data_IF_665808251033
#
_entry.id   IF_665808251033
#
_cell.length_a   1.000
_cell.length_b   1.000
_cell.length_c   1.000
_cell.angle_alpha   90.00
_cell.angle_beta   90.00
_cell.angle_gamma   90.00
#
_symmetry.space_group_name_H-M   'P 1'
#
loop_
_entity.id
_entity.type
_entity.pdbx_description
1 polymer ?
#
# COMPACT_ATOMS: atom_id res chain seq x y z
N UNK A 1 24.85 -72.38 25.48
CA UNK A 1 24.91 -70.51 25.47
C UNK A 1 25.41 -70.55 24.48
N UNK A 2 24.90 -69.11 23.94
CA UNK A 2 24.81 -68.15 22.70
C UNK A 2 25.04 -68.46 21.21
N UNK A 3 24.39 -68.78 20.36
CA UNK A 3 25.00 -69.08 18.97
C UNK A 3 25.47 -67.29 18.29
N UNK A 4 26.07 -67.55 17.94
CA UNK A 4 26.76 -65.62 17.01
C UNK A 4 25.46 -65.68 16.45
N UNK A 5 25.32 -63.66 16.39
CA UNK A 5 24.72 -62.59 15.98
C UNK A 5 24.62 -63.08 14.77
N UNK A 6 23.55 -62.86 13.70
CA UNK A 6 23.16 -62.83 12.63
C UNK A 6 23.35 -60.80 12.12
N UNK A 7 23.88 -61.38 11.10
CA UNK A 7 24.33 -59.80 10.48
C UNK A 7 22.80 -59.62 9.72
N UNK A 8 22.03 -58.46 10.17
CA UNK A 8 21.14 -57.95 10.14
C UNK A 8 20.93 -57.49 8.43
N UNK A 9 20.25 -58.21 7.60
CA UNK A 9 19.57 -57.71 6.67
C UNK A 9 19.10 -56.02 6.48
N UNK A 10 20.21 -55.36 5.75
CA UNK A 10 19.73 -54.25 4.64
C UNK A 10 19.52 -54.43 3.55
N UNK A 11 18.05 -54.50 3.60
CA UNK A 11 17.18 -54.18 2.26
C UNK A 11 17.83 -53.02 1.73
N UNK A 12 17.65 -53.03 0.87
CA UNK A 12 18.17 -51.72 -0.12
C UNK A 12 16.77 -50.92 0.04
N UNK A 13 17.01 -49.75 0.70
CA UNK A 13 15.79 -48.83 0.52
C UNK A 13 15.39 -48.44 -0.68
N UNK A 14 14.67 -48.75 -1.32
CA UNK A 14 14.26 -48.16 -2.80
C UNK A 14 14.29 -46.60 -3.06
N UNK A 15 14.98 -46.32 -4.06
CA UNK A 15 15.14 -44.80 -4.15
C UNK A 15 14.19 -44.50 -5.27
N UNK A 16 13.20 -44.65 -4.34
CA UNK A 16 11.70 -43.43 -5.02
C UNK A 16 12.46 -42.47 -4.83
N UNK A 17 12.45 -41.94 -6.28
CA UNK A 17 13.01 -40.59 -6.91
C UNK A 17 11.71 -40.09 -6.78
N UNK A 18 11.46 -39.39 -5.93
CA UNK A 18 10.46 -38.18 -5.64
C UNK A 18 10.95 -37.47 -6.78
N UNK A 19 10.80 -37.71 -7.69
CA UNK A 19 10.41 -35.98 -8.92
C UNK A 19 9.94 -35.25 -8.24
N UNK A 20 10.70 -34.43 -7.57
CA UNK A 20 10.31 -33.19 -7.36
C UNK A 20 9.40 -32.62 -8.94
N UNK A 21 8.10 -31.78 -8.74
CA UNK A 21 8.02 -30.91 -10.04
C UNK A 21 8.98 -29.71 -10.17
N UNK A 22 9.54 -30.30 -11.45
CA UNK A 22 10.38 -29.13 -12.15
C UNK A 22 9.69 -27.58 -11.86
N UNK A 23 10.66 -27.31 -11.04
CA UNK A 23 9.57 -25.88 -11.11
C UNK A 23 10.83 -24.77 -11.13
N UNK A 24 11.39 -25.13 -12.49
CA UNK A 24 12.52 -24.44 -12.77
C UNK A 24 11.99 -23.42 -14.26
N UNK A 25 11.22 -22.57 -13.81
CA UNK A 25 10.86 -21.58 -14.33
C UNK A 25 11.08 -20.31 -13.54
N UNK A 26 12.04 -19.86 -13.15
CA UNK A 26 11.84 -18.00 -12.73
C UNK A 26 11.89 -18.07 -11.00
N UNK A 27 12.80 -18.25 -10.25
CA UNK A 27 13.27 -17.75 -9.27
C UNK A 27 13.17 -16.05 -9.35
N UNK A 28 12.40 -15.57 -8.74
CA UNK A 28 11.64 -13.86 -8.56
C UNK A 28 13.18 -13.09 -9.04
N UNK A 29 13.40 -13.33 -9.61
CA UNK A 29 14.66 -12.38 -10.21
C UNK A 29 14.38 -10.61 -10.44
N UNK A 30 15.44 -9.88 -9.42
CA UNK A 30 15.11 -8.83 -9.36
C UNK A 30 16.20 -8.18 -11.12
N UNK A 31 15.62 -7.48 -11.60
CA UNK A 31 16.02 -6.36 -12.65
C UNK A 31 16.07 -4.90 -12.75
N UNK A 32 17.26 -4.64 -12.88
CA UNK A 32 17.77 -3.35 -12.73
C UNK A 32 17.71 -2.31 -13.97
N UNK A 33 17.31 -1.00 -13.71
CA UNK A 33 17.77 -0.04 -15.00
C UNK A 33 18.66 1.23 -14.40
N UNK A 34 19.60 1.38 -14.39
CA UNK A 34 21.13 0.69 -15.19
C UNK A 34 21.07 -0.78 -14.62
N UNK A 35 21.77 -1.12 -15.17
CA UNK A 35 22.12 -2.62 -15.02
C UNK A 35 22.92 -3.09 -14.00
N UNK A 36 24.09 -2.06 -13.77
CA UNK A 36 25.03 -2.25 -12.89
C UNK A 36 24.86 -1.50 -11.54
N UNK A 37 24.62 -1.82 -10.74
CA UNK A 37 24.38 -1.55 -9.55
C UNK A 37 25.32 -0.94 -8.35
N UNK A 38 26.40 -1.02 -8.98
CA UNK A 38 28.04 -1.32 -7.97
C UNK A 38 28.32 0.46 -8.19
N UNK A 39 28.35 1.17 -7.02
CA UNK A 39 28.58 2.75 -7.08
C UNK A 39 29.65 2.88 -7.26
N UNK A 40 30.36 2.42 -7.60
CA UNK A 40 31.78 2.88 -8.28
C UNK A 40 31.99 2.88 -10.00
N UNK A 41 31.04 2.15 -10.76
CA UNK A 41 30.72 2.14 -11.86
C UNK A 41 29.16 2.55 -12.18
N UNK A 42 28.61 3.23 -11.23
CA UNK A 42 26.84 3.48 -11.25
C UNK A 42 26.94 4.79 -12.33
N UNK A 43 26.33 4.44 -13.04
CA UNK A 43 25.76 6.02 -14.06
C UNK A 43 25.38 6.92 -13.28
N UNK A 44 24.82 6.91 -12.57
CA UNK A 44 24.00 7.83 -11.20
C UNK A 44 25.36 8.98 -11.02
N UNK A 45 26.25 8.14 -10.38
CA UNK A 45 27.35 8.59 -9.88
C UNK A 45 28.70 9.05 -10.58
N UNK A 46 28.72 8.69 -11.55
CA UNK A 46 29.82 8.74 -12.65
C UNK A 46 29.15 9.88 -14.01
N UNK A 47 27.62 10.16 -14.08
CA UNK A 47 27.26 10.51 -15.21
C UNK A 47 27.48 12.35 -14.90
N UNK A 48 28.62 13.21 -15.94
CA UNK A 48 28.56 14.57 -15.80
C UNK A 48 27.77 15.55 -16.31
N UNK A 49 26.26 14.79 -16.89
CA UNK A 49 25.57 15.81 -17.12
C UNK A 49 24.25 14.86 -16.73
N UNK A 50 24.00 15.70 -15.56
CA UNK A 50 22.41 15.89 -14.97
C UNK A 50 21.47 15.67 -16.20
N UNK A 51 20.18 15.69 -16.12
CA UNK A 51 18.74 16.17 -17.15
C UNK A 51 19.16 17.64 -17.08
N UNK A 52 19.14 18.41 -18.45
CA UNK A 52 19.14 19.88 -18.13
C UNK A 52 17.91 20.20 -17.79
N UNK A 53 16.81 19.68 -18.01
CA UNK A 53 15.21 20.80 -17.80
C UNK A 53 14.31 19.73 -17.00
N UNK A 54 13.34 20.07 -16.81
CA UNK A 54 11.96 19.61 -16.48
C UNK A 54 11.48 18.10 -16.92
N UNK A 55 11.57 18.47 -18.06
CA UNK A 55 11.05 17.45 -19.25
C UNK A 55 12.20 16.63 -19.08
N UNK A 56 12.98 16.37 -19.50
CA UNK A 56 14.27 15.85 -19.76
C UNK A 56 14.32 14.46 -18.43
N UNK A 57 14.44 15.17 -17.35
CA UNK A 57 14.67 14.60 -16.10
C UNK A 57 13.37 13.48 -15.87
N UNK A 58 12.18 13.71 -16.08
CA UNK A 58 11.00 12.65 -16.64
C UNK A 58 10.96 11.90 -17.40
N UNK A 59 11.44 12.10 -18.60
CA UNK A 59 11.67 11.24 -19.39
C UNK A 59 12.45 10.04 -19.56
N UNK A 60 14.01 10.33 -19.15
CA UNK A 60 15.08 9.92 -18.38
C UNK A 60 14.60 8.59 -17.60
N UNK A 61 14.30 9.42 -16.69
CA UNK A 61 13.58 8.04 -15.44
C UNK A 61 12.17 7.39 -15.86
N UNK A 62 11.28 7.87 -16.91
CA UNK A 62 10.18 7.17 -17.35
C UNK A 62 10.91 5.95 -18.29
N UNK A 63 12.02 6.28 -18.51
CA UNK A 63 12.63 5.37 -19.71
C UNK A 63 13.39 4.22 -19.15
N UNK A 64 13.97 4.38 -17.73
CA UNK A 64 13.87 3.23 -16.57
C UNK A 64 13.07 2.41 -16.04
N UNK A 65 11.85 3.25 -15.74
CA UNK A 65 10.82 2.49 -15.26
C UNK A 65 10.68 1.33 -16.62
N UNK A 66 10.03 2.01 -17.98
CA UNK A 66 9.68 1.32 -18.82
C UNK A 66 10.54 -0.09 -19.13
N UNK A 67 12.08 0.31 -19.35
CA UNK A 67 12.76 -1.05 -18.97
C UNK A 67 13.00 -1.71 -18.37
N UNK A 68 12.93 -1.60 -16.91
CA UNK A 68 12.65 -2.47 -15.98
C UNK A 68 11.04 -3.74 -16.00
N UNK A 69 10.19 -2.21 -16.29
CA UNK A 69 8.92 -3.07 -16.87
C UNK A 69 8.97 -4.01 -17.54
N UNK A 70 9.61 -4.27 -18.50
CA UNK A 70 9.30 -4.92 -19.78
C UNK A 70 10.33 -6.30 -19.70
N UNK A 71 11.30 -5.81 -18.46
CA UNK A 71 12.08 -7.15 -18.43
C UNK A 71 11.40 -7.72 -17.42
N UNK A 72 10.66 -7.41 -16.54
CA UNK A 72 9.69 -8.37 -15.48
C UNK A 72 8.56 -8.89 -16.09
N UNK A 73 7.95 -8.10 -16.41
CA UNK A 73 6.74 -8.74 -16.76
C UNK A 73 6.58 -8.78 -18.43
N UNK A 74 7.36 -8.63 -19.31
CA UNK A 74 7.72 -8.75 -20.85
C UNK A 74 5.82 -8.44 -21.54
N UNK A 75 5.36 -7.25 -20.94
CA UNK A 75 4.38 -6.83 -21.99
C UNK A 75 4.21 -5.16 -22.08
N UNK A 76 3.80 -4.51 -22.69
CA UNK A 76 3.61 -3.08 -22.53
C UNK A 76 2.98 -2.38 -21.63
N UNK A 77 3.53 -1.54 -20.96
CA UNK A 77 3.74 -0.92 -19.65
C UNK A 77 1.64 -0.27 -19.66
N UNK A 78 1.20 -0.51 -18.76
CA UNK A 78 -0.27 0.63 -18.73
C UNK A 78 -0.05 1.56 -18.15
N UNK A 79 -1.13 2.16 -19.50
CA UNK A 79 -0.92 3.83 -18.86
C UNK A 79 -1.09 4.20 -17.30
N UNK A 80 -1.84 3.81 -16.57
CA UNK A 80 -2.07 3.89 -14.91
C UNK A 80 -1.24 3.76 -14.08
N UNK A 81 -0.24 2.24 -14.59
CA UNK A 81 1.06 2.23 -14.29
C UNK A 81 2.27 3.36 -14.35
N UNK A 82 2.06 3.63 -15.80
CA UNK A 82 3.22 4.48 -16.02
C UNK A 82 3.02 6.26 -15.40
N UNK A 83 1.54 6.33 -14.91
CA UNK A 83 1.08 8.04 -14.76
C UNK A 83 1.26 7.54 -13.28
N UNK A 84 1.23 6.43 -12.50
CA UNK A 84 1.94 6.17 -11.01
C UNK A 84 3.43 6.42 -10.77
N UNK A 85 4.39 6.01 -11.64
CA UNK A 85 5.58 5.99 -12.18
C UNK A 85 6.25 7.62 -12.04
N UNK A 86 5.15 8.01 -13.24
CA UNK A 86 5.62 9.88 -13.33
C UNK A 86 5.12 10.77 -11.83
N UNK A 87 4.23 10.30 -11.16
CA UNK A 87 3.68 11.11 -9.43
C UNK A 87 5.23 10.71 -8.88
N UNK A 88 5.54 9.93 -8.49
CA UNK A 88 7.12 9.01 -7.99
C UNK A 88 8.02 9.92 -8.35
N UNK A 89 8.67 9.90 -9.24
CA UNK A 89 9.09 10.87 -10.37
C UNK A 89 9.19 12.32 -10.14
N UNK A 90 7.81 13.02 -10.49
CA UNK A 90 7.72 14.44 -9.60
C UNK A 90 8.03 14.57 -8.37
N UNK A 91 7.95 13.71 -7.70
CA UNK A 91 7.78 13.76 -6.01
C UNK A 91 9.87 13.71 -5.53
N UNK A 92 10.04 12.91 -6.06
CA UNK A 92 11.44 12.72 -6.25
C UNK A 92 12.33 13.88 -6.33
N UNK A 93 11.80 14.13 -7.27
CA UNK A 93 12.36 16.01 -7.95
C UNK A 93 12.46 16.78 -6.92
N UNK A 94 11.45 17.25 -6.30
CA UNK A 94 10.85 18.13 -4.88
C UNK A 94 11.66 17.93 -3.64
N UNK A 95 11.90 16.78 -4.03
CA UNK A 95 12.85 16.35 -3.04
C UNK A 95 14.59 16.48 -3.18
N UNK A 96 14.79 17.02 -4.33
CA UNK A 96 15.95 17.27 -4.81
C UNK A 96 16.51 15.92 -5.21
N UNK A 97 16.02 14.77 -5.77
CA UNK A 97 16.48 13.77 -6.39
C UNK A 97 16.60 13.60 -7.90
N UNK A 98 17.57 13.86 -8.69
CA UNK A 98 17.84 13.61 -9.91
C UNK A 98 18.52 13.25 -10.81
N UNK A 99 18.72 11.45 -9.81
CA UNK A 99 19.03 10.87 -10.43
C UNK A 99 18.85 9.33 -9.87
N UNK A 100 18.18 8.28 -10.28
CA UNK A 100 17.89 6.97 -9.94
C UNK A 100 18.19 6.05 -10.43
N UNK A 101 18.63 5.00 -9.66
CA UNK A 101 18.44 3.38 -10.23
C UNK A 101 16.92 3.22 -9.97
N UNK A 102 16.01 2.05 -10.77
CA UNK A 102 15.27 1.80 -10.65
C UNK A 102 15.21 -0.30 -10.56
N UNK A 103 14.72 -0.70 -10.02
CA UNK A 103 14.97 -2.02 -9.95
C UNK A 103 13.55 -2.69 -9.49
N UNK A 104 13.22 -3.89 -10.01
CA UNK A 104 12.07 -4.60 -9.74
C UNK A 104 12.17 -6.20 -9.81
N UNK A 105 11.05 -6.91 -9.19
CA UNK A 105 10.93 -7.88 -9.59
C UNK A 105 9.23 -8.28 -9.61
N UNK A 106 8.86 -9.25 -10.00
CA UNK A 106 7.57 -10.20 -9.89
C UNK A 106 8.13 -10.85 -8.61
N UNK A 107 6.42 -10.92 -8.25
CA UNK A 107 6.28 -11.76 -7.07
C UNK A 107 4.95 -12.47 -7.22
N UNK A 108 4.85 -13.77 -6.73
CA UNK A 108 3.33 -14.21 -6.35
C UNK A 108 2.60 -13.54 -5.46
N UNK A 109 1.86 -13.22 -5.36
CA UNK A 109 1.21 -11.93 -4.52
C UNK A 109 0.59 -12.57 -3.02
N UNK A 110 0.94 -11.79 -2.89
CA UNK A 110 1.63 -12.67 -0.95
C UNK A 110 0.24 -12.39 -0.50
N UNK A 111 -0.45 -11.52 -0.54
CA UNK A 111 -1.52 -10.43 -0.17
C UNK A 111 -3.21 -12.53 -0.09
N UNK A 112 -2.77 -13.22 -1.18
CA UNK A 112 -3.33 -14.05 -1.27
C UNK A 112 -3.20 -15.64 -0.94
N UNK A 113 -1.88 -15.87 -0.51
CA UNK A 113 -1.32 -16.98 0.22
C UNK A 113 -2.00 -17.12 2.00
N UNK A 114 -2.89 -16.26 2.37
CA UNK A 114 -3.25 -16.28 3.77
C UNK A 114 -4.92 -17.01 3.66
N UNK A 115 -5.41 -17.44 2.32
CA UNK A 115 -6.93 -17.13 1.70
C UNK A 115 -6.27 -18.49 0.99
N UNK A 116 -6.67 -19.51 1.88
CA UNK A 116 -6.76 -21.06 1.36
C UNK A 116 -7.86 -21.57 0.17
N UNK A 117 -8.79 -20.14 -0.28
CA UNK A 117 -9.82 -20.57 -1.33
C UNK A 117 -9.49 -19.80 -2.82
N UNK A 118 -9.03 -19.06 -2.98
CA UNK A 118 -8.70 -18.69 -4.26
C UNK A 118 -7.40 -19.50 -5.24
N UNK A 119 -8.46 -19.58 -6.43
CA UNK A 119 -7.99 -20.10 -7.64
C UNK A 119 -6.39 -18.77 -8.31
N UNK A 120 -5.38 -19.26 -7.62
CA UNK A 120 -3.96 -17.88 -6.93
C UNK A 120 -3.35 -17.86 -8.96
N UNK A 121 -3.98 -18.72 -10.04
CA UNK A 121 -3.82 -18.56 -11.34
C UNK A 121 -3.82 -17.24 -12.22
N UNK A 122 -3.07 -16.91 -12.55
CA UNK A 122 -2.90 -15.42 -12.79
C UNK A 122 -2.21 -14.29 -12.18
N UNK A 123 -3.10 -14.04 -10.90
CA UNK A 123 -2.42 -13.09 -9.97
C UNK A 123 -1.03 -12.76 -9.55
N UNK A 124 -0.94 -11.56 -9.87
CA UNK A 124 0.76 -11.32 -9.54
C UNK A 124 1.07 -9.65 -8.51
N UNK A 125 1.73 -9.80 -8.16
CA UNK A 125 2.19 -8.34 -7.31
C UNK A 125 3.59 -8.10 -8.21
N UNK A 126 3.89 -6.89 -8.74
CA UNK A 126 5.12 -6.17 -9.19
C UNK A 126 5.37 -5.31 -8.05
N UNK A 127 6.72 -5.42 -7.83
CA UNK A 127 7.63 -4.66 -7.07
C UNK A 127 8.57 -4.06 -7.24
N UNK A 128 8.69 -2.35 -7.12
CA UNK A 128 9.00 -1.51 -8.39
C UNK A 128 10.20 -0.04 -7.05
N UNK A 129 11.08 -0.74 -7.38
CA UNK A 129 12.26 0.35 -6.54
C UNK A 129 12.95 1.02 -7.01
N UNK A 130 13.11 2.82 -6.50
CA UNK A 130 13.80 3.67 -6.89
C UNK A 130 15.19 3.49 -5.79
N UNK A 131 15.91 3.90 -6.34
CA UNK A 131 17.75 3.94 -5.98
C UNK A 131 18.09 5.14 -6.03
N UNK A 132 18.83 5.42 -5.03
CA UNK A 132 20.02 6.84 -5.37
C UNK A 132 21.36 6.04 -4.44
N UNK A 133 22.63 6.43 -5.03
CA UNK A 133 23.83 5.96 -4.22
C UNK A 133 23.56 5.97 -2.92
N UNK A 134 24.26 5.78 -1.89
CA UNK A 134 24.26 6.14 -0.22
C UNK A 134 25.99 6.17 -0.34
N UNK A 135 26.42 7.59 0.01
CA UNK A 135 27.85 8.18 0.61
C UNK A 135 27.84 7.50 1.76
N UNK A 136 26.94 6.82 2.48
CA UNK A 136 27.65 6.23 4.03
C UNK A 136 28.16 4.76 4.18
N UNK A 137 27.50 3.81 2.70
CA UNK A 137 27.75 2.31 2.86
C UNK A 137 28.12 1.87 1.17
N UNK A 138 29.13 2.43 1.22
CA UNK A 138 30.05 1.99 -0.31
C UNK A 138 30.58 0.68 -0.17
N UNK A 139 30.15 -0.13 0.73
CA UNK A 139 30.91 -1.54 0.28
C UNK A 139 29.79 -2.64 -0.02
N UNK A 140 28.63 -2.47 0.15
CA UNK A 140 27.95 -3.82 -0.34
C UNK A 140 27.08 -3.39 -1.74
N UNK A 141 26.26 -2.23 -1.62
CA UNK A 141 25.49 -1.96 -3.05
C UNK A 141 26.03 -0.53 -3.53
N UNK A 142 26.41 0.04 -2.18
CA UNK A 142 26.64 1.82 -2.63
C UNK A 142 25.17 2.56 -3.08
N UNK A 143 23.72 1.83 -2.60
CA UNK A 143 22.39 2.44 -2.80
C UNK A 143 21.72 2.19 -1.53
N UNK A 144 20.77 3.65 -1.65
CA UNK A 144 19.87 3.28 -0.37
C UNK A 144 18.10 3.40 -1.28
N UNK A 145 17.70 2.83 -1.16
CA UNK A 145 16.27 3.45 -1.70
C UNK A 145 15.58 5.00 -1.38
N UNK A 146 14.32 5.14 -2.30
CA UNK A 146 14.14 6.46 -2.18
C UNK A 146 12.17 6.61 -2.22
N UNK A 147 12.19 5.27 -3.04
CA UNK A 147 10.65 5.13 -3.38
C UNK A 147 10.46 4.00 -3.71
N UNK A 148 9.01 3.25 -3.56
CA UNK A 148 8.45 1.87 -3.97
C UNK A 148 7.19 1.97 -4.44
N UNK A 149 7.02 1.52 -5.48
CA UNK A 149 5.98 1.38 -6.23
C UNK A 149 5.63 -0.05 -6.45
N UNK A 150 3.92 -0.62 -5.90
CA UNK A 150 3.93 -1.96 -5.86
C UNK A 150 2.84 -1.82 -6.94
N UNK A 151 2.67 -2.92 -7.15
CA UNK A 151 1.58 -3.07 -8.53
C UNK A 151 1.15 -4.14 -8.87
N UNK A 152 -0.50 -4.26 -8.23
CA UNK A 152 -1.10 -5.65 -8.29
C UNK A 152 -2.04 -6.09 -9.64
N UNK A 153 -1.99 -7.12 -10.12
CA UNK A 153 -1.69 -7.53 -11.90
C UNK A 153 -2.63 -8.88 -12.10
N UNK A 154 -3.69 -9.10 -12.81
CA UNK A 154 -4.10 -10.52 -12.95
C UNK A 154 -3.96 -10.68 -14.69
N UNK A 155 -3.40 -11.60 -14.59
CA UNK A 155 -2.91 -12.06 -16.39
C UNK A 155 -4.31 -13.78 -16.47
N UNK A 156 -5.14 -12.92 -17.25
CA UNK A 156 -6.08 -13.96 -17.48
C UNK A 156 -5.88 -14.99 -18.48
N UNK A 157 -5.84 -16.90 -18.06
CA UNK A 157 -5.03 -17.72 -18.71
C UNK A 157 -5.01 -17.89 -19.92
N UNK A 158 -6.03 -17.19 -20.81
CA UNK A 158 -6.38 -17.07 -22.22
C UNK A 158 -6.07 -15.70 -23.11
N UNK A 159 -5.38 -14.59 -22.33
CA UNK A 159 -4.87 -13.60 -23.12
C UNK A 159 -3.62 -13.26 -23.08
N UNK A 160 -3.21 -13.51 -24.20
CA UNK A 160 -1.45 -13.40 -24.12
C UNK A 160 -1.01 -12.11 -24.60
N UNK A 161 -1.73 -10.72 -24.38
CA UNK A 161 -1.80 -9.70 -24.61
C UNK A 161 -2.09 -8.66 -23.51
N UNK A 162 -2.67 -8.84 -22.47
CA UNK A 162 -3.38 -7.82 -21.91
C UNK A 162 -3.25 -8.14 -20.02
N UNK A 163 -2.41 -7.25 -19.61
CA UNK A 163 -2.49 -7.42 -18.19
C UNK A 163 -3.63 -6.57 -17.44
N UNK A 164 -4.18 -6.80 -16.54
CA UNK A 164 -5.02 -6.14 -15.54
C UNK A 164 -4.69 -5.14 -14.65
N UNK A 165 -4.25 -4.49 -14.95
CA UNK A 165 -3.76 -3.60 -13.31
C UNK A 165 -5.09 -3.16 -12.61
N UNK A 166 -4.88 -4.29 -11.67
CA UNK A 166 -5.93 -4.03 -10.43
C UNK A 166 -6.18 -3.17 -9.38
N UNK A 167 -4.75 -2.53 -9.03
CA UNK A 167 -4.42 -1.00 -8.36
C UNK A 167 -2.82 -1.03 -8.11
N UNK A 168 -2.67 -0.25 -7.05
CA UNK A 168 -1.04 0.06 -7.54
C UNK A 168 -1.23 1.15 -6.06
N UNK A 169 0.23 0.72 -5.38
CA UNK A 169 0.33 2.07 -4.22
C UNK A 169 2.12 2.42 -4.25
N UNK A 170 2.19 2.98 -3.63
CA UNK A 170 3.80 4.01 -3.70
C UNK A 170 3.67 4.27 -2.21
N UNK A 171 4.91 4.46 -1.50
CA UNK A 171 5.82 4.81 -0.52
C UNK A 171 6.65 5.67 -1.11
N UNK A 172 7.36 6.91 0.15
CA UNK A 172 8.85 7.20 0.11
C UNK A 172 9.51 6.22 1.32
N UNK A 173 11.18 6.61 1.04
CA UNK A 173 11.90 5.72 2.27
C UNK A 173 12.14 7.27 4.01
N UNK A 174 11.26 8.36 3.21
CA UNK A 174 11.51 9.55 4.44
C UNK A 174 10.15 9.10 5.54
N UNK A 175 8.63 7.93 4.58
CA UNK A 175 7.95 7.53 5.29
C UNK A 175 7.79 6.31 5.36
N UNK A 176 8.60 5.50 5.69
CA UNK A 176 8.14 3.95 5.03
C UNK A 176 6.72 3.11 5.42
N UNK A 177 6.45 3.90 6.37
CA UNK A 177 5.21 3.60 6.60
C UNK A 177 3.38 4.32 5.83
N UNK A 178 4.03 5.01 5.47
CA UNK A 178 2.83 5.82 4.99
C UNK A 178 2.58 5.44 3.33
N UNK A 179 1.72 3.94 2.93
CA UNK A 179 1.08 3.69 1.59
C UNK A 179 0.27 4.75 0.90
N UNK A 180 0.52 5.32 0.03
CA UNK A 180 -0.11 6.42 -1.06
C UNK A 180 -1.03 5.33 -2.02
N UNK A 181 -2.64 5.67 -2.18
CA UNK A 181 -2.99 4.64 -3.46
C UNK A 181 -3.82 5.62 -3.90
N UNK A 182 -4.14 5.47 -5.10
CA UNK A 182 -5.55 6.13 -5.83
C UNK A 182 -6.69 5.80 -4.76
N UNK A 183 -7.49 6.15 -4.38
CA UNK A 183 -8.70 6.09 -3.96
C UNK A 183 -10.09 6.63 -4.66
N UNK A 184 -10.37 6.30 -5.62
CA UNK A 184 -11.28 6.80 -7.09
C UNK A 184 -13.03 7.00 -6.79
N UNK A 185 -13.22 6.13 -5.46
CA UNK A 185 -14.21 6.19 -5.16
C UNK A 185 -15.76 7.00 -4.23
N UNK A 186 -16.10 6.95 -5.25
CA UNK A 186 -17.64 7.69 -4.03
C UNK A 186 -18.19 7.29 -3.05
N UNK A 187 -18.36 8.20 -2.01
CA UNK A 187 -19.37 7.69 -1.09
C UNK A 187 -20.86 8.50 -1.02
N UNK A 188 -21.52 7.50 -0.43
CA UNK A 188 -22.73 7.99 -0.58
C UNK A 188 -23.43 7.98 0.97
N UNK A 189 -23.61 9.07 1.61
CA UNK A 189 -24.17 8.95 2.63
C UNK A 189 -26.36 8.72 3.33
N UNK A 190 -26.74 8.12 4.24
CA UNK A 190 -28.39 8.11 3.57
C UNK A 190 -28.57 9.54 4.60
N UNK A 191 -29.51 10.27 3.91
CA UNK A 191 -29.89 11.49 4.63
C UNK A 191 -30.29 11.64 5.87
N UNK A 192 -31.04 10.36 6.34
CA UNK A 192 -31.89 9.84 7.50
C UNK A 192 -30.58 9.57 8.61
N UNK A 193 -29.13 9.34 8.40
CA UNK A 193 -28.50 8.62 9.40
C UNK A 193 -27.79 10.25 10.07
N UNK A 194 -27.65 9.85 11.16
CA UNK A 194 -27.31 10.63 12.07
C UNK A 194 -25.48 10.79 12.11
N UNK A 195 -25.48 12.23 12.30
CA UNK A 195 -24.17 13.15 12.01
C UNK A 195 -24.29 12.78 13.36
N UNK A 196 -22.64 11.98 13.97
CA UNK A 196 -22.32 12.21 15.06
C UNK A 196 -20.94 12.97 15.67
N UNK A 197 -20.98 13.81 16.13
CA UNK A 197 -19.87 15.03 16.35
C UNK A 197 -19.16 14.53 17.81
N UNK A 198 -17.59 14.21 17.98
CA UNK A 198 -16.81 14.43 19.00
C UNK A 198 -16.01 15.74 19.10
N UNK A 199 -16.17 16.25 20.07
CA UNK A 199 -15.04 17.25 20.26
C UNK A 199 -13.64 16.61 20.51
N UNK A 200 -12.46 17.63 20.45
CA UNK A 200 -11.48 17.69 20.38
C UNK A 200 -10.78 17.95 21.96
N UNK A 201 -9.85 16.57 21.98
CA UNK A 201 -9.42 17.20 23.78
C UNK A 201 -8.73 18.59 24.00
N UNK A 202 -8.97 19.09 24.54
CA UNK A 202 -8.73 20.51 25.10
C UNK A 202 -8.35 20.40 26.68
N UNK A 203 -7.13 20.44 26.96
CA UNK A 203 -6.50 20.22 28.32
C UNK A 203 -6.85 21.22 29.67
N UNK A 204 -7.11 22.46 28.70
CA UNK A 204 -7.92 23.72 29.44
C UNK A 204 -9.22 23.43 29.78
N UNK A 205 -10.09 22.94 28.64
CA UNK A 205 -11.04 22.23 29.29
C UNK A 205 -11.32 20.77 29.62
N UNK A 206 -10.19 20.62 30.57
CA UNK A 206 -10.10 18.96 31.08
C UNK A 206 -10.71 18.20 30.11
N UNK A 207 -10.62 17.59 29.15
CA UNK A 207 -11.04 16.40 27.71
C UNK A 207 -9.69 15.98 27.71
N UNK A 208 -9.47 15.14 28.38
CA UNK A 208 -7.68 14.02 27.67
C UNK A 208 -8.38 13.18 26.82
N UNK A 209 -7.11 13.03 25.87
CA UNK A 209 -7.23 12.40 24.79
C UNK A 209 -7.78 11.01 24.55
N UNK A 210 -6.97 10.38 25.72
CA UNK A 210 -7.64 8.82 26.59
C UNK A 210 -9.14 8.98 26.31
N UNK A 211 -9.84 9.74 27.08
CA UNK A 211 -11.17 9.63 26.95
C UNK A 211 -12.27 10.00 25.84
N UNK A 212 -11.37 10.77 25.01
CA UNK A 212 -12.00 11.29 23.65
C UNK A 212 -11.64 10.29 22.37
N UNK A 213 -10.50 9.52 22.71
CA UNK A 213 -10.43 7.69 21.88
C UNK A 213 -10.92 6.85 22.32
N UNK A 214 -11.52 7.12 23.52
CA UNK A 214 -12.70 5.86 23.64
C UNK A 214 -14.16 5.82 23.13
N UNK A 215 -14.38 7.04 23.84
CA UNK A 215 -15.78 7.52 23.18
C UNK A 215 -15.57 7.49 21.57
N UNK A 216 -14.72 7.82 20.56
CA UNK A 216 -14.10 7.26 18.98
C UNK A 216 -14.45 6.15 18.62
N UNK A 217 -13.85 5.19 19.74
CA UNK A 217 -14.09 3.54 19.33
C UNK A 217 -15.48 3.18 19.39
N UNK A 218 -15.71 4.23 20.87
CA UNK A 218 -17.34 2.97 20.96
C UNK A 218 -18.25 3.81 19.89
N UNK A 219 -18.29 5.07 19.48
CA UNK A 219 -18.94 5.20 18.48
C UNK A 219 -18.45 4.63 17.19
N UNK A 220 -17.79 4.49 16.75
CA UNK A 220 -17.27 3.36 15.66
C UNK A 220 -17.98 2.06 16.04
N UNK A 221 -17.99 1.48 17.02
CA UNK A 221 -18.67 0.36 16.91
C UNK A 221 -20.43 -0.08 17.16
N UNK A 222 -20.43 1.42 17.20
CA UNK A 222 -21.86 1.55 17.68
C UNK A 222 -22.34 1.85 15.81
N UNK A 223 -21.51 2.35 15.38
CA UNK A 223 -22.24 2.79 13.96
C UNK A 223 -22.45 1.34 13.18
N UNK A 224 -21.50 0.49 13.39
CA UNK A 224 -21.56 -1.24 12.64
C UNK A 224 -21.46 -2.22 13.31
N UNK A 225 -22.28 -2.07 14.59
CA UNK A 225 -22.45 -3.39 15.69
C UNK A 225 -21.41 -4.71 15.07
N UNK A 226 -20.43 -5.27 15.49
CA UNK A 226 -20.34 -6.65 15.24
C UNK A 226 -19.56 -6.73 13.72
N UNK A 227 -19.38 -5.84 12.50
CA UNK A 227 -18.75 -5.91 11.66
C UNK A 227 -17.33 -5.76 11.38
N UNK A 228 -17.42 -4.53 12.47
CA UNK A 228 -15.80 -3.64 12.41
C UNK A 228 -15.05 -5.02 13.37
N UNK A 229 -13.81 -5.11 13.54
CA UNK A 229 -12.94 -5.87 14.49
C UNK A 229 -11.64 -4.74 14.21
N UNK A 230 -11.49 -4.03 14.71
CA UNK A 230 -10.58 -2.69 14.79
C UNK A 230 -9.82 -2.76 16.21
N UNK A 231 -8.47 -2.82 16.47
CA UNK A 231 -7.59 -2.46 17.07
C UNK A 231 -7.91 -1.07 17.60
N UNK A 232 -8.18 -0.60 18.70
CA UNK A 232 -8.25 0.15 19.52
C UNK A 232 -7.39 1.03 19.11
N UNK A 233 -5.45 0.21 19.44
CA UNK A 233 -4.61 1.12 19.28
C UNK A 233 -4.10 1.32 17.96
N UNK A 234 -4.56 0.47 16.99
CA UNK A 234 -4.15 0.77 15.43
C UNK A 234 -5.10 2.30 15.17
N UNK A 235 -6.78 2.08 15.75
CA UNK A 235 -7.11 3.76 14.84
C UNK A 235 -6.72 4.46 16.03
N UNK A 236 -6.17 4.27 16.95
CA UNK A 236 -5.64 5.93 17.55
C UNK A 236 -4.28 6.44 16.83
N UNK A 237 -3.80 4.96 16.24
CA UNK A 237 -2.43 5.55 15.53
C UNK A 237 -2.68 6.71 14.63
N UNK A 238 -3.53 5.91 13.71
CA UNK A 238 -3.91 6.40 12.86
C UNK A 238 -4.76 7.95 13.02
N UNK A 239 -5.55 8.12 13.74
CA UNK A 239 -6.01 9.29 14.04
C UNK A 239 -5.03 10.12 14.56
N UNK A 240 -4.02 9.76 15.99
CA UNK A 240 -2.75 10.77 16.53
C UNK A 240 -1.83 11.03 15.18
N UNK A 241 -1.63 10.60 14.08
CA UNK A 241 -0.83 10.53 13.06
C UNK A 241 -1.53 11.74 12.11
N UNK A 242 -2.82 11.51 11.92
CA UNK A 242 -3.48 12.64 11.32
C UNK A 242 -3.32 14.19 11.54
N UNK A 243 -3.87 13.83 12.91
CA UNK A 243 -3.79 15.03 13.92
C UNK A 243 -2.17 16.00 14.15
N UNK A 244 -1.29 15.52 14.53
CA UNK A 244 -0.05 15.59 14.23
C UNK A 244 0.26 16.15 13.00
N UNK A 245 0.03 15.84 11.85
CA UNK A 245 0.67 15.62 10.49
C UNK A 245 0.00 17.49 9.95
N UNK A 246 -1.85 17.20 9.63
CA UNK A 246 -2.06 18.68 10.26
C UNK A 246 -1.66 19.99 11.24
N UNK A 247 -1.53 19.81 12.37
CA UNK A 247 -1.23 20.49 13.10
C UNK A 247 0.14 21.36 13.02
N UNK A 248 0.98 20.60 12.30
CA UNK A 248 2.19 20.73 12.25
C UNK A 248 2.39 21.75 10.79
N UNK A 249 0.82 22.21 10.04
CA UNK A 249 0.68 23.13 9.13
C UNK A 249 0.45 24.47 10.35
N UNK A 250 0.05 24.54 11.31
CA UNK A 250 -0.20 25.41 12.54
C UNK A 250 -1.83 25.27 12.22
N UNK A 251 -2.56 24.55 12.36
CA UNK A 251 -3.92 24.60 12.39
C UNK A 251 -4.00 23.49 13.54
N UNK A 252 -5.30 24.40 14.90
CA UNK A 252 -5.97 23.34 15.85
C UNK A 252 -7.26 22.36 15.49
N UNK A 253 -6.94 21.05 16.27
CA UNK A 253 -7.51 20.42 15.93
C UNK A 253 -9.39 20.97 16.69
N UNK A 254 -10.22 20.75 16.07
CA UNK A 254 -11.47 21.05 16.68
C UNK A 254 -13.02 20.13 16.49
N UNK A 255 -12.21 19.12 16.23
CA UNK A 255 -13.32 17.63 16.58
C UNK A 255 -13.44 16.97 15.44
N UNK A 256 -14.20 15.71 15.62
CA UNK A 256 -14.13 14.45 15.10
C UNK A 256 -15.51 14.80 14.18
N UNK A 257 -15.62 14.24 12.82
CA UNK A 257 -17.53 14.48 12.57
C UNK A 257 -17.40 13.11 11.58
N UNK A 258 -18.30 12.20 12.29
CA UNK A 258 -18.65 10.91 12.18
C UNK A 258 -20.05 10.60 11.67
N UNK A 259 -19.66 9.53 10.31
CA UNK A 259 -20.92 9.49 9.54
C UNK A 259 -20.74 7.76 8.90
N UNK A 260 -21.69 7.02 9.11
CA UNK A 260 -21.74 5.78 7.68
C UNK A 260 -22.06 6.18 6.61
N UNK A 261 -21.46 5.63 5.86
CA UNK A 261 -21.79 6.17 4.81
C UNK A 261 -21.41 4.59 3.60
N UNK A 262 -21.81 4.70 2.26
CA UNK A 262 -21.88 3.57 1.55
C UNK A 262 -20.98 3.75 0.29
N UNK A 263 -19.90 2.68 0.06
CA UNK A 263 -19.24 2.97 -1.30
C UNK A 263 -20.18 1.98 -2.05
N UNK A 264 -20.48 2.26 -3.36
CA UNK A 264 -21.08 2.01 -4.35
C UNK A 264 -19.80 1.38 -5.46
N UNK A 265 -20.02 -0.21 -5.47
CA UNK A 265 -19.14 -0.90 -6.12
C UNK A 265 -18.85 -0.50 -7.41
N UNK A 266 -17.73 -0.90 -8.35
CA UNK A 266 -17.18 -0.97 -9.42
C UNK A 266 -17.93 -1.71 -10.36
N UNK A 267 -19.00 -1.20 -11.22
CA UNK A 267 -19.77 -1.89 -12.47
C UNK A 267 -20.93 -2.45 -11.62
N UNK A 268 -21.90 -2.40 -10.83
CA UNK A 268 -22.53 -2.66 -9.97
C UNK A 268 -23.42 -2.34 -9.04
N UNK A 269 -24.38 -2.57 -8.63
CA UNK A 269 -25.42 -1.46 -7.67
C UNK A 269 -25.38 -1.81 -6.00
N UNK A 270 -24.21 -2.84 -6.28
CA UNK A 270 -24.06 -3.50 -4.07
C UNK A 270 -23.20 -2.40 -3.83
N UNK A 271 -23.46 -1.79 -2.44
CA UNK A 271 -23.27 -0.63 -1.40
C UNK A 271 -22.63 -1.34 -0.39
N UNK A 272 -21.40 -1.09 -0.35
CA UNK A 272 -20.25 -1.59 0.63
C UNK A 272 -20.12 -0.08 2.05
N UNK A 273 -20.88 -0.33 3.20
CA UNK A 273 -20.82 0.18 4.58
C UNK A 273 -18.85 0.74 4.74
N UNK A 274 -18.94 2.23 5.24
CA UNK A 274 -18.07 2.46 5.45
C UNK A 274 -18.46 3.20 6.89
N UNK A 275 -17.42 3.72 7.51
CA UNK A 275 -17.15 4.58 8.41
C UNK A 275 -16.45 5.81 7.91
N UNK A 276 -17.04 7.00 7.95
CA UNK A 276 -16.02 8.16 7.25
C UNK A 276 -15.83 9.29 9.12
N UNK A 277 -14.77 9.38 9.25
CA UNK A 277 -14.51 10.62 10.27
C UNK A 277 -13.67 11.32 9.61
N UNK A 278 -14.34 12.45 9.34
CA UNK A 278 -13.65 13.84 9.02
C UNK A 278 -12.74 14.76 10.40
N UNK A 279 -12.21 15.20 9.57
CA UNK A 279 -10.92 15.69 10.88
C UNK A 279 -11.51 17.73 10.71
N UNK A 280 -11.81 18.10 11.62
CA UNK A 280 -11.96 19.43 11.79
C UNK A 280 -11.45 20.63 12.34
N UNK A 281 -10.62 21.08 11.94
CA UNK A 281 -9.68 22.00 12.30
C UNK A 281 -9.69 23.47 12.27
N UNK A 282 -10.16 24.35 13.30
CA UNK A 282 -9.64 25.99 12.69
C UNK A 282 -8.55 26.25 12.33
N UNK A 283 -9.11 27.27 11.45
CA UNK A 283 -8.21 28.17 10.76
C UNK A 283 -7.09 28.94 11.72
N UNK A 284 -5.99 29.21 11.22
CA UNK A 284 -4.95 30.46 11.82
C UNK A 284 -6.16 31.64 12.01
N UNK A 285 -6.85 32.29 10.60
CA UNK A 285 -7.05 33.60 10.04
C UNK A 285 -8.59 33.47 11.23
N UNK A 286 -8.64 32.42 11.67
CA UNK A 286 -10.59 32.60 12.30
C UNK A 286 -10.53 31.66 13.57
N UNK A 287 -11.12 32.01 14.36
CA UNK A 287 -11.15 30.58 15.36
C UNK A 287 -13.04 30.76 14.98
N UNK A 288 -13.89 31.17 14.17
CA UNK A 288 -14.78 30.42 13.63
C UNK A 288 -15.05 29.52 12.28
N UNK A 289 -13.56 29.68 11.66
CA UNK A 289 -14.05 29.28 10.36
C UNK A 289 -12.90 27.18 10.98
N UNK A 290 -14.25 26.66 10.67
CA UNK A 290 -13.90 25.36 10.59
C UNK A 290 -13.69 24.56 9.40
N UNK A 291 -12.53 24.05 9.08
CA UNK A 291 -12.82 23.45 7.72
C UNK A 291 -12.29 21.52 7.85
N UNK A 292 -12.47 21.02 6.72
CA UNK A 292 -12.48 19.65 6.63
C UNK A 292 -10.82 19.06 6.13
N UNK A 293 -10.24 19.13 6.86
CA UNK A 293 -8.92 19.05 6.52
C UNK A 293 -8.65 17.57 6.00
N UNK A 294 -8.61 16.81 6.63
CA UNK A 294 -8.59 15.14 6.36
C UNK A 294 -10.34 14.49 6.46
N UNK A 295 -10.01 13.31 5.87
CA UNK A 295 -10.87 12.45 6.47
C UNK A 295 -10.23 10.69 6.06
N UNK A 296 -10.54 10.31 7.70
CA UNK A 296 -10.64 8.92 7.54
C UNK A 296 -11.68 7.80 7.63
N UNK A 297 -11.12 7.00 6.35
CA UNK A 297 -12.39 5.64 5.82
C UNK A 297 -12.04 4.18 6.66
N UNK A 298 -12.88 4.00 7.16
CA UNK A 298 -12.63 2.67 8.25
C UNK A 298 -13.48 1.65 6.98
N UNK A 299 -13.18 0.65 6.54
CA UNK A 299 -13.68 -0.29 5.27
C UNK A 299 -13.38 -1.58 5.44
N UNK A 300 -14.43 -2.29 5.64
CA UNK A 300 -14.69 -3.87 5.56
C UNK A 300 -13.90 -4.58 4.17
N UNK A 301 -12.86 -5.52 4.44
CA UNK A 301 -12.61 -5.73 2.71
C UNK A 301 -12.46 -7.33 2.93
N UNK A 302 -13.85 -7.64 3.25
CA UNK A 302 -14.64 -9.26 3.21
C UNK A 302 -15.49 -9.05 3.62
N UNK A 303 -16.31 -10.16 3.54
CA UNK A 303 -17.35 -11.19 4.06
C UNK A 303 -16.85 -12.62 4.28
N UNK A 304 -16.17 -12.87 5.72
CA UNK A 304 -16.05 -14.37 5.66
C UNK A 304 -17.61 -15.14 5.75
N UNK A 305 -17.85 -16.23 5.16
CA UNK A 305 -18.66 -17.23 4.40
C UNK A 305 -19.31 -17.63 5.96
N UNK A 306 -18.35 -17.76 7.27
CA UNK A 306 -18.77 -18.52 8.51
C UNK A 306 -18.90 -17.26 9.71
N UNK A 307 -18.89 -15.86 9.29
CA UNK A 307 -19.20 -15.20 10.31
C UNK A 307 -17.66 -14.87 10.69
N UNK A 308 -16.89 -14.95 10.07
CA UNK A 308 -15.38 -15.01 10.78
C UNK A 308 -14.60 -13.68 10.01
N UNK A 309 -14.40 -13.04 11.64
CA UNK A 309 -13.46 -11.83 10.80
C UNK A 309 -13.47 -10.73 9.29
N UNK A 310 -13.74 -9.86 9.99
CA UNK A 310 -13.82 -8.93 8.55
C UNK A 310 -12.42 -8.07 9.29
N UNK A 311 -11.41 -7.81 8.36
CA UNK A 311 -10.62 -6.99 8.39
C UNK A 311 -10.78 -5.33 7.69
N UNK A 312 -10.36 -4.99 8.56
CA UNK A 312 -10.53 -3.12 8.62
C UNK A 312 -9.48 -2.90 7.77
N UNK A 313 -9.89 -2.16 6.66
CA UNK A 313 -8.74 -1.28 6.03
C UNK A 313 -8.64 0.53 6.88
N UNK A 314 -7.83 1.01 6.89
CA UNK A 314 -8.03 2.33 7.63
C UNK A 314 -7.15 3.05 6.16
N UNK A 315 -7.85 3.68 5.63
CA UNK A 315 -7.71 5.09 4.97
C UNK A 315 -7.78 5.82 5.16
N UNK A 316 -6.84 7.19 5.11
CA UNK A 316 -6.87 8.72 5.15
C UNK A 316 -6.73 9.62 3.72
N UNK A 317 -7.68 10.30 3.86
CA UNK A 317 -7.59 11.18 2.14
C UNK A 317 -7.29 12.96 2.77
N UNK A 318 -6.34 13.52 2.93
CA UNK A 318 -6.22 14.94 2.65
C UNK A 318 -6.83 15.66 1.99
N UNK A 319 -7.36 16.70 2.19
CA UNK A 319 -7.95 17.72 1.50
C UNK A 319 -7.01 18.03 0.33
N UNK A 320 -5.79 18.28 0.53
CA UNK A 320 -4.76 18.91 -0.73
C UNK A 320 -4.68 17.65 -1.65
N UNK A 321 -4.40 16.62 -1.23
CA UNK A 321 -4.14 15.44 -1.69
C UNK A 321 -5.58 15.22 -2.56
N UNK A 322 -6.91 15.00 -2.52
CA UNK A 322 -7.62 14.46 -3.20
C UNK A 322 -7.74 14.45 -4.42
N UNK A 323 -7.91 12.51 -4.94
CA UNK A 323 -8.35 11.50 -4.44
C UNK A 323 -7.10 10.30 -4.22
N UNK A 324 -6.07 11.10 -3.22
CA UNK A 324 -5.07 10.06 -3.24
C UNK A 324 -5.15 9.44 -1.78
N UNK A 325 -5.35 8.15 -1.00
CA UNK A 325 -5.57 7.82 0.10
C UNK A 325 -4.48 6.93 0.60
N UNK A 326 -4.55 7.65 1.77
CA UNK A 326 -2.88 7.09 2.40
C UNK A 326 -3.35 5.92 3.84
N UNK A 327 -2.35 4.75 4.20
CA UNK A 327 -2.10 3.59 4.82
C UNK A 327 -1.33 3.58 5.84
N UNK A 328 -1.38 3.72 6.90
CA UNK A 328 -0.17 3.59 7.86
C UNK A 328 0.22 2.36 8.94
N UNK A 329 0.45 1.15 7.69
CA UNK A 329 0.78 0.07 7.65
C UNK A 329 1.75 -0.45 8.04
N UNK A 330 2.03 -1.09 9.84
CA UNK A 330 3.37 -1.44 10.14
C UNK A 330 3.73 -3.13 9.41
N UNK A 331 4.62 -2.57 8.45
CA UNK A 331 5.28 -3.61 7.91
C UNK A 331 4.49 -4.33 6.58
N UNK A 332 3.00 -4.03 6.38
CA UNK A 332 2.85 -4.83 5.32
C UNK A 332 2.03 -3.82 4.23
N UNK A 333 1.75 -4.60 3.16
CA UNK A 333 1.59 -3.95 2.02
C UNK A 333 -0.47 -3.33 2.29
N UNK A 334 -1.13 -2.59 1.48
CA UNK A 334 -1.99 -2.22 1.93
C UNK A 334 -3.35 -3.40 1.01
N UNK A 335 -3.88 -3.99 2.12
CA UNK A 335 -4.50 -5.00 1.20
C UNK A 335 -5.90 -4.37 0.47
N UNK A 336 -5.59 -4.60 -1.42
CA UNK A 336 -6.71 -3.76 -2.20
C UNK A 336 -7.72 -4.57 -2.08
N UNK A 337 -9.47 -4.01 -1.42
CA UNK A 337 -10.33 -4.61 -1.45
C UNK A 337 -11.14 -6.10 -1.99
N UNK A 338 -10.62 -7.13 -1.46
CA UNK A 338 -10.80 -8.65 -1.91
C UNK A 338 -12.22 -8.83 -2.32
N UNK A 339 -13.00 -7.76 -2.35
CA UNK A 339 -14.71 -8.20 -2.94
C UNK A 339 -14.64 -7.68 -4.10
N UNK A 340 -13.83 -6.75 -5.12
CA UNK A 340 -14.25 -6.53 -6.11
C UNK A 340 -12.87 -7.49 -7.54
N UNK A 341 -12.42 -8.20 -6.54
CA UNK A 341 -11.78 -9.61 -7.26
C UNK A 341 -12.07 -10.72 -7.60
N UNK A 342 -13.62 -10.71 -7.01
CA UNK A 342 -14.54 -12.21 -7.14
C UNK A 342 -15.12 -12.24 -8.79
N UNK A 343 -15.87 -10.78 -8.88
CA UNK A 343 -16.92 -10.78 -9.90
C UNK A 343 -16.11 -9.75 -11.09
N UNK A 344 -14.79 -9.81 -11.72
CA UNK A 344 -14.46 -9.54 -12.55
C UNK A 344 -13.02 -10.77 -13.13
#
# INVERSE_FOLDING_TARGET
MIPPSNPLSQSPISSSSVSCPIWDRGASKWHSSPHEFVASCCLCTTSPRGPCTGEHYVAVQLNRFMKVWRRIVRRALPTEVRDAAHRIILELRTQGVELTHVSGMEMPCQQYYQSEMVNQRGYKEIRILFFVPDPVNDKANGHRWVADLLVFASSPPDSDEKIVVRGFASRFATDEKDWSFPQPYRYYGDPKDQQLFIVAPDEREGVRWDTTMDKMFVTVNKLQPGKYKISHFALVTHIVRVVQEIEMTGRRLWGFELYLVYRRAVGGGEMYPAIRIGFKFLTKESSKDITKEAVLILQSTGQGENGRRTYVQMSVMYASEWQIGHSYTEGGIPLLDKIEYERL
#
